data_IF_645704617722
#
_entry.id   IF_645704617722
#
_cell.length_a   1.000
_cell.length_b   1.000
_cell.length_c   1.000
_cell.angle_alpha   90.00
_cell.angle_beta   90.00
_cell.angle_gamma   90.00
#
_symmetry.space_group_name_H-M   'P 1'
#
loop_
_entity.id
_entity.type
_entity.pdbx_description
1 polymer ?
#
# COMPACT_ATOMS: atom_id res chain seq x y z
N UNK A 1 -23.11 -20.36 12.50
CA UNK A 1 -22.71 -19.68 11.05
C UNK A 1 -21.53 -19.50 10.46
N UNK A 2 -20.88 -19.73 9.31
CA UNK A 2 -19.74 -20.17 9.13
C UNK A 2 -19.23 -18.52 8.93
N UNK A 3 -18.01 -17.73 9.15
CA UNK A 3 -17.82 -16.77 9.54
C UNK A 3 -17.30 -16.49 7.83
N UNK A 4 -17.57 -15.51 7.19
CA UNK A 4 -16.31 -14.91 6.17
C UNK A 4 -15.57 -15.24 5.76
N UNK A 5 -14.40 -15.38 6.87
CA UNK A 5 -13.10 -15.75 6.53
C UNK A 5 -13.14 -17.66 6.37
N UNK A 6 -13.79 -17.88 7.15
CA UNK A 6 -13.93 -19.39 6.48
C UNK A 6 -14.61 -19.93 5.35
N UNK A 7 -15.33 -19.28 4.84
CA UNK A 7 -16.26 -19.19 3.37
C UNK A 7 -15.32 -18.98 2.71
N UNK A 8 -13.98 -17.75 2.52
CA UNK A 8 -13.05 -17.60 2.00
C UNK A 8 -11.63 -18.50 1.84
N UNK A 9 -10.96 -19.21 3.26
CA UNK A 9 -10.32 -20.01 3.23
C UNK A 9 -10.54 -20.97 2.13
N UNK A 10 -11.75 -21.90 2.06
CA UNK A 10 -12.23 -22.44 1.08
C UNK A 10 -11.88 -22.55 -0.40
N UNK A 11 -12.35 -21.01 -0.47
CA UNK A 11 -12.51 -20.48 -2.07
C UNK A 11 -11.33 -19.90 -2.01
N UNK A 12 -10.03 -19.64 -1.38
CA UNK A 12 -8.92 -19.29 -2.17
C UNK A 12 -7.78 -20.42 -2.60
N UNK A 13 -8.10 -21.65 -2.63
CA UNK A 13 -6.90 -22.32 -3.74
C UNK A 13 -7.39 -22.03 -5.04
N UNK A 14 -8.96 -21.54 -5.29
CA UNK A 14 -9.48 -21.09 -6.68
C UNK A 14 -9.01 -20.09 -7.40
N UNK A 15 -8.20 -18.96 -6.62
CA UNK A 15 -7.81 -17.79 -6.81
C UNK A 15 -6.22 -17.86 -7.11
N UNK A 16 -5.16 -19.01 -6.38
CA UNK A 16 -4.17 -19.42 -6.73
C UNK A 16 -2.98 -19.44 -5.49
N UNK A 17 -2.11 -20.01 -6.08
CA UNK A 17 -1.23 -20.53 -4.92
C UNK A 17 0.56 -19.52 -4.89
N UNK A 18 0.03 -18.02 -5.09
CA UNK A 18 1.13 -17.07 -5.35
C UNK A 18 0.65 -16.68 -3.80
N UNK A 19 2.04 -15.49 -3.40
CA UNK A 19 2.33 -14.76 -2.58
C UNK A 19 1.04 -14.19 -2.09
N UNK A 20 0.27 -13.85 -2.87
CA UNK A 20 -0.50 -12.86 -2.43
C UNK A 20 -1.86 -13.91 -1.83
N UNK A 21 -2.10 -14.80 -2.35
CA UNK A 21 -3.03 -15.94 -2.27
C UNK A 21 -2.37 -16.52 -0.84
N UNK A 22 -0.90 -16.92 -0.53
CA UNK A 22 -0.33 -17.21 1.24
C UNK A 22 -1.00 -16.02 1.69
N UNK A 23 -0.65 -15.05 1.73
CA UNK A 23 -0.41 -13.75 2.83
C UNK A 23 -2.44 -13.91 2.94
N UNK A 24 -3.15 -14.18 2.33
CA UNK A 24 -4.64 -13.66 2.35
C UNK A 24 -4.91 -14.75 3.36
N UNK A 25 -4.42 -16.32 3.28
CA UNK A 25 -4.68 -17.62 3.93
C UNK A 25 -4.37 -17.22 5.26
N UNK A 26 -3.30 -16.78 5.54
CA UNK A 26 -2.30 -16.55 6.65
C UNK A 26 -3.12 -15.52 7.72
N UNK A 27 -3.47 -14.03 7.25
CA UNK A 27 -3.92 -13.30 7.85
C UNK A 27 -6.00 -13.70 7.98
N UNK A 28 -6.55 -14.64 7.10
CA UNK A 28 -7.85 -15.14 7.28
C UNK A 28 -7.75 -16.12 8.49
N UNK A 29 -6.58 -16.88 8.77
CA UNK A 29 -6.12 -17.62 9.71
C UNK A 29 -6.19 -16.78 11.25
N UNK A 30 -6.63 -15.79 11.36
CA UNK A 30 -6.52 -14.87 12.35
C UNK A 30 -7.74 -14.84 12.94
N UNK A 31 -7.58 -15.07 14.26
CA UNK A 31 -9.20 -15.31 15.13
C UNK A 31 -9.81 -13.87 15.20
N UNK A 32 -10.11 -12.96 14.01
CA UNK A 32 -10.69 -11.26 14.11
C UNK A 32 -11.80 -11.24 13.83
N UNK A 33 -12.95 -10.04 13.95
CA UNK A 33 -14.20 -10.39 13.37
C UNK A 33 -14.03 -9.71 11.90
N UNK A 34 -14.11 -10.63 11.16
CA UNK A 34 -13.91 -10.19 9.61
C UNK A 34 -15.26 -9.78 9.27
N UNK A 35 -15.52 -8.87 8.15
CA UNK A 35 -16.64 -8.44 7.74
C UNK A 35 -16.48 -8.63 6.01
N UNK A 36 -17.12 -9.09 5.09
CA UNK A 36 -17.33 -8.48 3.88
C UNK A 36 -18.17 -7.90 3.49
N UNK A 37 -18.04 -7.38 2.38
CA UNK A 37 -18.78 -6.56 1.65
C UNK A 37 -18.84 -7.11 -0.20
N UNK A 38 -19.68 -6.80 -0.88
CA UNK A 38 -19.46 -6.53 -2.09
C UNK A 38 -18.32 -5.71 -2.75
N UNK A 39 -17.85 -5.87 -4.23
CA UNK A 39 -17.15 -5.46 -5.04
C UNK A 39 -17.38 -3.93 -5.35
N UNK A 40 -17.18 -2.55 -5.21
CA UNK A 40 -18.20 -1.49 -5.49
C UNK A 40 -17.27 -0.40 -5.89
N UNK A 41 -17.58 0.67 -6.33
CA UNK A 41 -17.23 1.94 -6.83
C UNK A 41 -17.69 3.19 -6.24
N UNK A 42 -16.32 4.04 -5.95
CA UNK A 42 -17.00 5.36 -4.99
C UNK A 42 -16.44 6.32 -5.90
N UNK A 43 -17.20 7.73 -5.70
CA UNK A 43 -16.89 8.99 -6.20
C UNK A 43 -16.64 9.57 -4.96
N UNK A 44 -16.02 9.20 -3.38
CA UNK A 44 -15.69 9.72 -2.72
C UNK A 44 -14.23 10.38 -3.03
N UNK A 45 -13.40 11.49 -2.63
CA UNK A 45 -12.00 11.74 -2.49
C UNK A 45 -11.69 11.66 -1.72
N UNK A 46 -11.26 10.86 -1.14
CA UNK A 46 -11.12 9.52 0.25
C UNK A 46 -11.97 8.80 0.08
N UNK A 47 -11.59 7.12 0.36
CA UNK A 47 -11.75 5.94 0.50
C UNK A 47 -11.20 5.28 1.69
N UNK A 48 -11.62 5.22 2.91
CA UNK A 48 -11.19 4.20 3.85
C UNK A 48 -12.50 2.78 4.14
N UNK A 49 -11.52 1.47 4.35
CA UNK A 49 -12.52 0.74 5.32
C UNK A 49 -12.83 0.95 6.24
N UNK A 50 -14.84 0.41 5.95
CA UNK A 50 -15.57 0.71 7.73
C UNK A 50 -14.88 -0.29 8.62
N UNK A 51 -14.77 -0.88 8.60
CA UNK A 51 -13.85 -1.94 9.61
C UNK A 51 -12.20 -2.19 9.38
N UNK A 52 -12.01 -2.74 10.79
CA UNK A 52 -10.21 -2.98 10.56
C UNK A 52 -9.80 -4.08 9.54
N UNK A 53 -10.80 -5.29 9.58
CA UNK A 53 -10.70 -6.92 9.20
C UNK A 53 -11.57 -6.67 7.82
N UNK A 54 -11.50 -6.31 6.80
CA UNK A 54 -12.72 -6.47 6.16
C UNK A 54 -11.75 -7.08 4.70
N UNK A 55 -12.82 -7.91 3.86
CA UNK A 55 -12.95 -8.47 2.96
C UNK A 55 -13.82 -7.99 1.80
N UNK A 56 -13.23 -7.66 0.80
CA UNK A 56 -14.16 -7.04 -0.65
C UNK A 56 -14.33 -8.07 -1.54
N UNK A 57 -15.66 -8.92 -1.50
CA UNK A 57 -15.69 -9.87 -2.71
C UNK A 57 -16.04 -8.73 -3.94
N UNK A 58 -14.90 -9.06 -5.07
CA UNK A 58 -14.98 -8.58 -6.55
C UNK A 58 -14.20 -7.37 -6.30
N UNK A 59 -14.05 -6.48 -7.44
CA UNK A 59 -12.97 -5.63 -7.41
C UNK A 59 -13.65 -4.15 -6.62
N UNK A 60 -12.77 -3.14 -6.83
CA UNK A 60 -13.06 -1.95 -5.50
C UNK A 60 -12.72 -0.66 -6.70
N UNK A 61 -13.25 -0.09 -7.00
CA UNK A 61 -12.76 1.15 -8.14
C UNK A 61 -13.26 2.24 -7.64
N UNK A 62 -12.14 3.07 -6.86
CA UNK A 62 -12.37 4.27 -6.43
C UNK A 62 -11.77 5.61 -7.29
N UNK A 63 -12.72 6.62 -7.66
CA UNK A 63 -12.37 7.83 -8.17
C UNK A 63 -10.95 8.89 -7.25
N UNK A 64 -11.58 8.10 -6.00
CA UNK A 64 -10.14 8.93 -5.48
C UNK A 64 -9.22 8.84 -4.88
N UNK A 65 -8.53 8.75 -3.44
CA UNK A 65 -7.49 8.25 -2.70
C UNK A 65 -8.23 7.06 -2.21
N UNK A 66 -7.70 5.78 -1.96
CA UNK A 66 -7.65 4.50 -1.10
C UNK A 66 -6.92 4.76 0.13
N UNK A 67 -6.97 4.48 1.37
CA UNK A 67 -5.92 4.50 2.04
C UNK A 67 -6.41 3.37 2.89
N UNK A 68 -5.82 2.53 3.35
CA UNK A 68 -6.04 1.07 4.14
C UNK A 68 -5.53 1.29 5.40
N UNK A 69 -6.61 2.06 6.33
CA UNK A 69 -6.38 2.18 7.47
C UNK A 69 -7.64 2.85 7.91
N UNK A 70 -8.23 2.30 9.29
CA UNK A 70 -9.31 3.16 9.47
C UNK A 70 -9.33 4.25 10.04
N UNK A 71 -8.10 4.92 11.12
CA UNK A 71 -8.06 5.95 11.66
C UNK A 71 -8.53 6.14 13.01
N UNK A 72 -9.31 4.59 13.57
CA UNK A 72 -9.86 4.10 14.95
C UNK A 72 -9.19 3.06 15.40
N UNK A 73 -8.43 2.26 14.20
CA UNK A 73 -7.93 0.91 14.95
C UNK A 73 -6.54 1.10 14.72
N UNK A 74 -5.69 0.32 15.30
CA UNK A 74 -4.27 0.12 15.65
C UNK A 74 -3.45 -0.56 14.08
N UNK A 75 -4.28 -1.57 13.97
CA UNK A 75 -4.17 -2.60 12.98
C UNK A 75 -5.29 -2.94 12.19
N UNK A 76 -4.86 -3.57 10.79
CA UNK A 76 -5.93 -3.99 9.99
C UNK A 76 -5.48 -4.61 9.33
N UNK A 77 -6.45 -5.23 8.17
CA UNK A 77 -6.80 -5.99 6.76
C UNK A 77 -7.40 -5.70 6.09
N UNK A 78 -7.47 -5.81 4.86
CA UNK A 78 -7.81 -5.68 3.06
C UNK A 78 -7.51 -6.45 2.70
N UNK A 79 -8.69 -7.54 2.20
CA UNK A 79 -8.50 -8.45 1.23
C UNK A 79 -9.63 -8.39 -0.10
N UNK A 80 -9.17 -7.87 -1.41
CA UNK A 80 -9.62 -7.58 -2.34
C UNK A 80 -9.64 -8.06 -3.29
N UNK A 81 -10.66 -9.19 -3.47
CA UNK A 81 -11.05 -10.58 -4.11
C UNK A 81 -11.09 -10.24 -5.79
N UNK A 82 -10.47 -9.05 -6.36
CA UNK A 82 -10.29 -8.56 -7.57
C UNK A 82 -9.36 -7.55 -7.60
N UNK A 83 -9.60 -6.46 -9.16
CA UNK A 83 -8.78 -5.47 -8.91
C UNK A 83 -8.76 -4.34 -7.98
N UNK A 84 -8.02 -3.35 -7.82
CA UNK A 84 -8.26 -2.69 -7.12
C UNK A 84 -7.94 -0.94 -7.97
N UNK A 85 -8.47 -0.40 -7.99
CA UNK A 85 -8.24 0.58 -8.90
C UNK A 85 -8.46 2.05 -7.85
N UNK A 86 -7.73 3.03 -8.32
CA UNK A 86 -7.69 3.99 -7.33
C UNK A 86 -6.93 4.94 -7.88
N UNK A 87 -6.86 7.22 -7.46
CA UNK A 87 -6.09 7.70 -7.82
C UNK A 87 -4.76 7.46 -7.15
N UNK A 88 -4.78 7.22 -6.01
CA UNK A 88 -3.61 7.13 -4.94
C UNK A 88 -4.02 5.92 -3.81
N UNK A 89 -2.91 5.12 -3.77
CA UNK A 89 -2.91 4.30 -2.42
C UNK A 89 -2.13 4.63 -1.54
N UNK A 90 -2.09 4.34 0.02
CA UNK A 90 -1.61 4.31 0.84
C UNK A 90 -1.99 2.90 1.83
N UNK A 91 -1.00 2.17 2.08
CA UNK A 91 -1.39 1.28 3.01
C UNK A 91 -0.61 1.34 4.52
N UNK A 92 -1.54 1.80 5.45
CA UNK A 92 -1.21 2.67 6.61
C UNK A 92 0.16 1.76 7.43
N UNK A 93 0.68 2.46 8.67
CA UNK A 93 1.19 1.68 9.23
C UNK A 93 0.37 0.27 10.43
N UNK A 94 0.84 -1.10 10.55
CA UNK A 94 0.40 -1.67 10.81
C UNK A 94 -0.77 -2.35 9.97
N UNK A 95 -1.02 -1.74 9.09
CA UNK A 95 -2.10 -2.14 7.91
C UNK A 95 -1.56 -2.93 6.94
N UNK A 96 -2.29 -4.34 6.38
CA UNK A 96 -1.97 -5.26 5.22
C UNK A 96 -3.35 -5.21 4.41
N UNK A 97 -2.81 -5.52 3.40
CA UNK A 97 -3.47 -5.36 1.54
C UNK A 97 -3.08 -6.29 1.00
N UNK A 98 -4.10 -7.32 1.08
CA UNK A 98 -4.13 -8.12 -0.57
C UNK A 98 -4.71 -7.67 -1.52
N UNK A 99 -4.52 -7.86 -2.74
CA UNK A 99 -5.43 -7.74 -4.15
C UNK A 99 -4.81 -8.91 -5.07
N UNK A 100 -6.16 -9.44 -5.09
CA UNK A 100 -5.97 -10.94 -6.17
C UNK A 100 -5.69 -10.33 -7.75
N UNK A 101 -6.53 -9.44 -7.90
CA UNK A 101 -6.76 -8.92 -9.48
C UNK A 101 -5.14 -7.86 -9.55
N UNK A 102 -5.55 -6.80 -10.57
CA UNK A 102 -4.93 -5.73 -10.60
C UNK A 102 -5.04 -4.50 -9.75
N UNK A 103 -3.54 -3.67 -9.56
CA UNK A 103 -3.96 -3.04 -8.81
C UNK A 103 -3.29 -1.66 -9.51
N UNK A 104 -4.56 -0.66 -10.14
CA UNK A 104 -4.01 0.25 -10.69
C UNK A 104 -4.19 1.92 -9.85
N UNK A 105 -3.19 2.68 -9.62
CA UNK A 105 -3.18 3.53 -9.40
C UNK A 105 -2.90 4.89 -10.47
N UNK A 106 -3.32 5.52 -10.47
CA UNK A 106 -3.19 7.38 -11.57
C UNK A 106 -2.19 7.59 -10.94
N UNK A 107 -1.64 7.70 -9.90
CA UNK A 107 -0.76 8.72 -9.26
C UNK A 107 0.18 7.64 -8.69
N UNK A 108 0.32 7.69 -7.39
CA UNK A 108 0.73 6.54 -6.65
C UNK A 108 -0.10 5.51 -5.86
N UNK A 109 1.43 4.92 -5.65
CA UNK A 109 1.29 4.10 -4.24
C UNK A 109 2.39 3.67 -3.34
N UNK A 110 2.01 3.89 -2.04
CA UNK A 110 2.69 3.78 -0.96
C UNK A 110 2.72 2.12 0.12
N UNK A 111 3.57 1.77 0.02
CA UNK A 111 3.34 0.54 0.46
C UNK A 111 5.11 0.28 1.35
N UNK A 112 5.03 1.48 2.25
CA UNK A 112 6.34 1.38 2.99
C UNK A 112 6.29 2.45 4.33
N UNK A 113 4.78 2.30 4.67
CA UNK A 113 4.85 2.64 6.76
C UNK A 113 5.30 1.09 7.15
N UNK A 114 5.62 1.52 8.28
CA UNK A 114 5.97 0.75 9.12
C UNK A 114 4.88 -0.86 9.22
N UNK A 115 5.51 -1.87 9.60
CA UNK A 115 5.43 -3.19 10.17
C UNK A 115 3.65 -3.50 8.46
N UNK A 116 3.90 -2.71 7.53
CA UNK A 116 2.78 -2.73 6.74
C UNK A 116 2.99 -3.57 5.84
N UNK A 117 2.05 -4.56 5.17
CA UNK A 117 2.73 -5.48 3.79
C UNK A 117 1.39 -5.63 2.99
N UNK A 118 2.15 -4.86 1.59
CA UNK A 118 1.16 -4.96 0.34
C UNK A 118 0.90 -6.37 -0.24
N UNK A 119 0.03 -6.90 -0.95
CA UNK A 119 0.81 -7.93 -1.46
C UNK A 119 -0.45 -8.22 -2.94
N UNK A 120 0.31 -8.36 -3.98
CA UNK A 120 -0.50 -8.15 -5.48
C UNK A 120 -0.61 -9.30 -6.23
N UNK A 121 -1.59 -9.79 -6.56
CA UNK A 121 -1.19 -10.99 -7.67
C UNK A 121 -0.99 -10.73 -9.43
N UNK A 122 -1.54 -10.34 -9.76
CA UNK A 122 -1.80 -9.53 -10.17
C UNK A 122 -1.01 -8.24 -11.20
N UNK A 123 -1.20 -7.35 -12.08
CA UNK A 123 -0.22 -6.30 -11.89
C UNK A 123 -0.32 -5.27 -11.25
N UNK A 124 0.64 -4.52 -10.95
CA UNK A 124 0.72 -3.17 -10.31
C UNK A 124 0.80 -2.01 -11.27
N UNK A 125 0.29 -0.81 -11.45
CA UNK A 125 0.51 0.00 -12.39
C UNK A 125 0.69 1.32 -11.56
N UNK A 126 1.71 1.91 -11.52
CA UNK A 126 1.45 3.64 -11.41
C UNK A 126 2.57 4.20 -11.58
N UNK A 127 2.31 5.78 -11.54
CA UNK A 127 3.50 6.22 -12.13
C UNK A 127 4.74 6.61 -10.92
N UNK A 128 4.22 6.56 -9.64
CA UNK A 128 5.09 6.29 -8.75
C UNK A 128 4.97 4.91 -7.40
N UNK A 129 5.93 4.54 -7.36
CA UNK A 129 5.56 3.69 -6.51
C UNK A 129 6.58 3.89 -5.20
N UNK A 130 6.44 4.03 -3.67
CA UNK A 130 7.08 3.89 -2.40
C UNK A 130 6.94 2.86 -1.50
N UNK A 131 7.97 1.80 -1.58
CA UNK A 131 8.58 0.40 -1.43
C UNK A 131 9.85 0.40 -1.02
N UNK A 132 9.93 -0.69 0.14
CA UNK A 132 11.19 -1.44 0.38
C UNK A 132 12.12 -0.64 1.63
N UNK A 133 11.84 0.12 2.07
CA UNK A 133 12.64 1.12 3.14
C UNK A 133 12.02 0.86 4.75
N UNK A 134 10.85 0.82 5.13
CA UNK A 134 9.97 0.28 6.17
C UNK A 134 8.86 -0.65 6.14
N UNK A 135 8.01 -0.41 5.05
CA UNK A 135 7.54 -1.81 4.33
C UNK A 135 7.48 -2.00 3.21
N UNK A 136 6.99 -2.87 2.15
CA UNK A 136 6.99 -3.23 1.50
C UNK A 136 5.75 -4.06 0.15
N UNK A 137 5.81 -3.69 -1.17
CA UNK A 137 5.30 -4.41 -2.11
C UNK A 137 5.59 -5.39 -2.35
N UNK A 138 4.58 -7.20 -2.30
CA UNK A 138 5.10 -8.26 -3.03
C UNK A 138 4.37 -8.45 -3.96
N UNK A 139 4.46 -8.82 -5.30
CA UNK A 139 4.24 -9.54 -6.64
C UNK A 139 4.52 -11.01 -6.83
N UNK A 140 3.30 -11.57 -7.27
CA UNK A 140 3.51 -12.93 -7.68
C UNK A 140 4.65 -13.21 -8.78
N UNK A 141 4.65 -11.62 -9.29
CA UNK A 141 5.40 -11.87 -10.99
C UNK A 141 6.08 -10.63 -11.38
N UNK A 142 8.10 -10.71 -11.39
CA UNK A 142 8.38 -9.49 -11.67
C UNK A 142 7.59 -8.96 -13.00
N UNK A 143 7.13 -9.15 -14.00
CA UNK A 143 6.46 -8.66 -15.48
C UNK A 143 5.20 -8.36 -14.84
N UNK A 144 4.75 -8.31 -13.91
CA UNK A 144 3.29 -7.50 -13.22
C UNK A 144 3.62 -6.06 -12.78
N UNK A 145 5.30 -5.59 -12.57
CA UNK A 145 4.97 -4.42 -12.12
C UNK A 145 5.35 -3.50 -13.39
N UNK A 146 4.42 -2.59 -13.49
CA UNK A 146 4.30 -1.38 -14.38
C UNK A 146 4.43 -0.01 -13.63
N UNK A 147 5.84 0.47 -13.24
CA UNK A 147 5.70 1.55 -12.64
C UNK A 147 7.27 2.57 -13.19
N UNK A 148 6.95 4.01 -13.38
CA UNK A 148 7.93 4.50 -14.06
C UNK A 148 9.04 5.16 -12.72
N UNK A 149 8.47 4.93 -11.87
CA UNK A 149 9.62 5.54 -10.36
C UNK A 149 9.37 4.99 -9.35
N UNK A 150 10.35 4.54 -8.62
CA UNK A 150 10.09 3.66 -7.36
C UNK A 150 10.95 4.65 -6.46
N UNK A 151 10.76 4.58 -4.71
CA UNK A 151 11.96 4.40 -3.94
C UNK A 151 12.89 4.26 -3.74
N UNK A 152 12.46 2.25 -3.42
CA UNK A 152 13.65 1.20 -3.63
C UNK A 152 13.19 -0.15 -4.05
N UNK A 153 12.19 -1.12 -3.94
CA UNK A 153 12.71 -1.99 -4.47
C UNK A 153 11.06 -2.79 -4.20
N UNK A 154 11.10 -4.02 -4.81
CA UNK A 154 9.45 -4.91 -4.27
C UNK A 154 10.14 -6.09 -3.99
N UNK A 155 9.40 -7.28 -3.64
CA UNK A 155 9.40 -8.39 -3.44
C UNK A 155 8.78 -9.36 -4.39
N UNK A 156 9.46 -10.27 -5.24
CA UNK A 156 9.33 -11.30 -5.99
C UNK A 156 10.10 -12.49 -5.30
N UNK A 157 8.86 -13.40 -5.49
CA UNK A 157 9.64 -14.84 -4.65
C UNK A 157 10.17 -14.85 -3.72
N UNK A 158 10.11 -14.29 -2.62
CA UNK A 158 10.91 -14.09 -1.12
C UNK A 158 11.76 -13.01 -1.88
N UNK A 159 12.33 -12.98 -2.88
CA UNK A 159 13.66 -11.92 -3.25
C UNK A 159 13.55 -10.30 -3.70
N UNK A 160 13.97 -9.66 -2.82
CA UNK A 160 14.27 -8.17 -3.77
C UNK A 160 14.25 -7.93 -5.15
N UNK A 161 13.48 -7.22 -6.03
CA UNK A 161 13.52 -6.97 -7.36
C UNK A 161 14.12 -5.61 -7.32
N UNK A 162 15.70 -5.68 -7.77
CA UNK A 162 16.33 -4.19 -7.35
C UNK A 162 15.79 -3.58 -8.49
N UNK A 163 15.07 -2.16 -8.41
CA UNK A 163 14.45 -1.12 -9.40
C UNK A 163 15.47 -0.10 -9.26
N UNK A 164 15.70 0.68 -10.12
CA UNK A 164 16.42 2.02 -10.30
C UNK A 164 15.76 3.00 -8.98
N UNK A 165 16.53 3.30 -7.93
CA UNK A 165 15.30 4.10 -7.05
C UNK A 165 15.86 5.64 -7.36
N UNK A 166 14.92 6.36 -6.67
CA UNK A 166 14.64 8.14 -7.16
C UNK A 166 14.37 8.16 -5.47
N UNK A 167 14.54 9.34 -5.12
CA UNK A 167 14.91 10.06 -3.76
C UNK A 167 13.85 10.52 -3.61
N UNK A 168 13.07 10.18 -2.37
CA UNK A 168 12.00 10.76 -1.56
C UNK A 168 11.77 12.72 -2.28
N UNK A 169 12.97 13.01 -1.68
CA UNK A 169 12.85 14.18 -2.07
C UNK A 169 12.25 14.80 -3.77
N UNK A 170 12.43 14.03 -4.77
CA UNK A 170 12.53 14.33 -5.57
C UNK A 170 10.79 13.78 -6.47
N UNK A 171 10.45 12.95 -5.53
CA UNK A 171 8.62 11.99 -5.91
C UNK A 171 7.87 12.89 -5.21
N UNK A 172 7.79 13.36 -3.99
CA UNK A 172 6.80 13.73 -3.31
C UNK A 172 6.49 15.09 -3.06
N UNK A 173 5.95 15.68 -2.50
CA UNK A 173 5.35 16.90 -2.01
C UNK A 173 6.03 17.54 -0.59
N UNK A 174 6.97 18.42 -0.70
CA UNK A 174 7.73 18.54 0.75
C UNK A 174 7.16 18.47 2.26
N UNK A 175 5.72 18.85 1.98
CA UNK A 175 4.29 18.93 3.00
C UNK A 175 4.16 17.69 3.53
N UNK A 176 4.48 16.83 2.87
CA UNK A 176 4.64 14.92 3.45
C UNK A 176 5.23 14.04 3.87
N UNK A 177 6.77 15.10 3.63
CA UNK A 177 8.04 14.70 4.63
C UNK A 177 8.68 15.18 5.80
N UNK A 178 8.58 14.13 6.62
CA UNK A 178 9.36 14.60 7.84
C UNK A 178 11.00 14.71 7.52
N UNK A 179 11.95 15.89 8.09
CA UNK A 179 13.06 16.26 7.65
C UNK A 179 13.82 16.97 8.47
N UNK A 180 12.98 16.74 9.77
CA UNK A 180 13.70 17.34 10.78
C UNK A 180 15.25 17.09 11.34
N UNK A 181 15.56 15.93 11.05
CA UNK A 181 17.00 15.01 11.09
C UNK A 181 17.48 15.53 10.30
N UNK A 182 17.32 16.02 8.95
CA UNK A 182 18.05 16.25 7.97
C UNK A 182 18.04 18.25 8.26
N UNK A 183 17.42 18.53 8.48
CA UNK A 183 17.44 19.92 8.50
C UNK A 183 17.60 20.57 9.92
N UNK A 184 17.68 19.32 10.76
CA UNK A 184 19.12 20.22 11.88
C UNK A 184 20.24 20.08 11.74
N UNK A 185 20.87 19.30 11.18
CA UNK A 185 22.32 19.08 10.66
C UNK A 185 22.89 20.34 10.30
N UNK A 186 24.54 20.75 10.60
CA UNK A 186 24.72 21.55 10.25
C UNK A 186 25.35 21.35 8.58
N UNK A 187 26.02 22.09 8.15
CA UNK A 187 27.04 21.69 6.69
C UNK A 187 27.99 21.14 6.59
N UNK A 188 28.96 21.12 7.78
CA UNK A 188 29.96 20.35 8.14
C UNK A 188 29.29 18.43 8.49
N UNK A 189 27.79 18.30 8.65
CA UNK A 189 27.76 17.29 9.36
C UNK A 189 26.85 16.64 7.96
N UNK A 190 25.99 17.76 7.03
CA UNK A 190 25.59 17.22 5.72
C UNK A 190 26.56 16.96 4.67
N UNK A 191 28.25 17.15 4.86
CA UNK A 191 29.04 16.80 3.89
C UNK A 191 29.40 15.24 3.85
N UNK A 192 28.45 15.12 2.79
CA UNK A 192 29.03 13.68 2.35
C UNK A 192 27.93 12.80 3.32
N UNK A 193 26.70 12.47 3.84
CA UNK A 193 25.57 12.14 3.89
C UNK A 193 24.39 12.33 2.39
N UNK A 194 23.90 11.40 2.68
CA UNK A 194 22.47 11.26 1.63
C UNK A 194 21.49 11.39 2.35
N UNK A 195 20.84 12.92 2.07
CA UNK A 195 19.59 13.27 2.12
C UNK A 195 17.97 12.07 2.51
N UNK A 196 18.70 10.86 2.12
CA UNK A 196 17.28 9.70 1.11
C UNK A 196 17.57 9.06 3.21
N UNK A 197 18.66 8.86 3.53
CA UNK A 197 19.04 8.57 4.83
C UNK A 197 18.19 8.99 6.35
N UNK A 198 17.81 10.56 5.71
CA UNK A 198 17.49 11.08 6.97
C UNK A 198 15.96 12.08 6.57
N UNK A 199 16.01 11.69 4.95
CA UNK A 199 14.01 12.32 4.97
C UNK A 199 13.37 10.73 4.81
N UNK A 200 12.32 10.91 5.14
CA UNK A 200 11.19 9.70 5.64
C UNK A 200 9.75 10.09 5.07
N UNK A 201 9.05 9.84 4.67
CA UNK A 201 7.18 9.98 4.74
C UNK A 201 6.40 10.13 6.12
N UNK A 202 6.40 11.07 6.79
CA UNK A 202 5.53 11.70 7.75
C UNK A 202 4.27 11.37 7.47
N UNK A 203 4.07 9.84 8.14
CA UNK A 203 2.56 9.15 7.96
C UNK A 203 1.22 10.23 8.06
N UNK A 204 1.31 10.56 8.78
CA UNK A 204 0.33 11.71 9.83
C UNK A 204 -0.20 12.91 8.87
N UNK A 205 1.19 13.29 7.95
CA UNK A 205 0.83 14.57 6.91
C UNK A 205 0.66 13.50 5.72
N UNK A 206 1.09 12.34 5.10
CA UNK A 206 0.68 11.61 3.89
C UNK A 206 -1.12 11.25 3.99
N UNK A 207 -1.18 10.74 5.60
CA UNK A 207 -2.58 10.50 5.54
C UNK A 207 -3.95 11.08 5.53
N UNK A 208 -3.53 12.34 6.20
CA UNK A 208 -3.96 13.62 6.70
C UNK A 208 -3.86 14.62 4.90
N UNK A 209 -3.05 14.49 3.76
CA UNK A 209 -3.39 14.96 2.79
C UNK A 209 -4.18 13.74 1.79
N UNK A 210 -3.94 12.55 2.01
CA UNK A 210 -5.01 11.87 0.66
C UNK A 210 -6.48 11.84 1.49
N UNK A 211 -6.51 12.28 2.71
CA UNK A 211 -8.02 12.07 2.99
C UNK A 211 -8.98 13.22 2.69
N UNK A 212 -7.65 14.27 2.46
CA UNK A 212 -8.59 15.41 2.38
C UNK A 212 -8.87 15.40 0.50
N UNK A 213 -8.51 14.30 -0.16
CA UNK A 213 -8.33 14.18 -1.29
C UNK A 213 -7.04 14.75 -2.36
N UNK A 214 -6.31 15.15 -2.19
CA UNK A 214 -5.06 15.71 -1.93
C UNK A 214 -4.60 14.67 -2.87
N UNK A 215 -3.31 14.88 -3.90
CA UNK A 215 -1.97 13.86 -4.45
C UNK A 215 -0.80 14.23 -3.17
N UNK A 216 -0.03 13.36 -2.45
CA UNK A 216 1.19 13.55 -2.40
C UNK A 216 2.20 13.77 -3.47
N UNK A 217 2.49 13.53 -4.13
CA UNK A 217 3.62 13.90 -5.72
C UNK A 217 3.51 15.40 -5.49
N UNK A 218 4.61 15.81 -5.92
CA UNK A 218 4.66 17.29 -6.10
C UNK A 218 4.29 17.68 -7.87
N UNK A 219 3.31 18.76 -7.44
CA UNK A 219 2.70 18.95 -8.97
C UNK A 219 3.51 19.54 -10.06
#
# INVERSE_FOLDING_TARGET
>A
MSSPADELIERLPLIGDGAAATQARELLAMDVGWASIRGQASSAAAWRPSQAFLIVEGSLDLAGNAIIGTGEHDQGALIVLGDLRCRNLVVAQDFHLVVTGDLIASEAVVADLGDSTAHVAGRVQAPVLLSGDAGWLTLDRADGLRVARTSAYVIVDEQPLPLPPHSLSELVDDGVLDREEWDGLDADEREGQDIDEFVVLDESRVLRRLAAGDSILRG
#
